data_IF_894651256021
#
_entry.id   IF_894651256021
#
_cell.length_a   1.000
_cell.length_b   1.000
_cell.length_c   1.000
_cell.angle_alpha   90.00
_cell.angle_beta   90.00
_cell.angle_gamma   90.00
#
_symmetry.space_group_name_H-M   'P 1'
#
loop_
_entity.id
_entity.type
_entity.pdbx_description
1 polymer ?
#
# COMPACT_ATOMS: atom_id res chain seq x y z
N UNK A 1 2.17 -20.34 -7.02
CA UNK A 1 1.74 -18.85 -6.21
C UNK A 1 -0.25 -19.78 -6.73
N UNK A 2 -1.21 -18.59 -5.99
CA UNK A 2 -2.39 -19.15 -5.43
C UNK A 2 -3.05 -18.08 -5.85
N UNK A 3 -3.93 -18.19 -7.36
CA UNK A 3 -4.44 -17.14 -7.81
C UNK A 3 -5.68 -17.52 -7.88
N UNK A 4 -7.13 -16.89 -7.27
CA UNK A 4 -8.37 -17.24 -7.03
C UNK A 4 -9.35 -17.54 -8.62
N UNK A 5 -10.09 -18.25 -8.41
CA UNK A 5 -10.61 -18.52 -9.82
C UNK A 5 -11.99 -17.21 -9.44
N UNK A 6 -12.42 -16.78 -10.21
CA UNK A 6 -13.43 -15.78 -11.18
C UNK A 6 -14.18 -15.53 -9.27
N UNK A 7 -15.13 -16.74 -9.10
CA UNK A 7 -16.19 -16.86 -7.79
C UNK A 7 -15.54 -16.42 -6.62
N UNK A 8 -14.37 -16.96 -6.25
CA UNK A 8 -13.80 -16.30 -5.23
C UNK A 8 -13.16 -15.39 -5.15
N UNK A 9 -12.58 -14.67 -5.76
CA UNK A 9 -12.07 -13.17 -6.14
C UNK A 9 -13.01 -12.52 -5.90
N UNK A 10 -14.43 -12.68 -6.48
CA UNK A 10 -15.35 -11.70 -6.53
C UNK A 10 -15.98 -11.61 -4.82
N UNK A 11 -16.51 -12.64 -4.38
CA UNK A 11 -16.70 -12.98 -2.96
C UNK A 11 -16.08 -12.61 -2.16
N UNK A 12 -14.70 -12.77 -1.75
CA UNK A 12 -13.76 -11.61 -1.18
C UNK A 12 -13.72 -10.12 -1.29
N UNK A 13 -13.94 -10.02 -2.50
CA UNK A 13 -14.47 -8.29 -2.85
C UNK A 13 -15.57 -7.76 -1.84
N UNK A 14 -16.34 -8.81 -1.97
CA UNK A 14 -18.34 -8.58 -1.89
C UNK A 14 -18.02 -8.32 -0.44
N UNK A 15 -17.11 -9.84 0.53
CA UNK A 15 -16.91 -9.64 1.77
C UNK A 15 -16.51 -8.42 1.92
N UNK A 16 -15.36 -7.44 1.57
CA UNK A 16 -14.74 -6.79 2.29
C UNK A 16 -15.83 -5.65 2.41
N UNK A 17 -16.53 -5.32 0.72
CA UNK A 17 -17.21 -4.33 1.37
C UNK A 17 -18.54 -4.39 2.09
N UNK A 18 -18.84 -5.69 2.32
CA UNK A 18 -19.78 -5.64 3.95
C UNK A 18 -19.33 -5.43 5.12
N UNK A 19 -18.14 -5.96 5.36
CA UNK A 19 -17.60 -5.72 6.66
C UNK A 19 -16.53 -4.28 6.96
N UNK A 20 -15.67 -3.99 6.11
CA UNK A 20 -15.12 -2.98 6.17
C UNK A 20 -14.77 -1.33 6.21
N UNK A 21 -16.03 -1.23 6.78
CA UNK A 21 -16.43 0.18 7.37
C UNK A 21 -15.38 1.35 6.98
N UNK A 22 -13.69 1.12 7.54
CA UNK A 22 -12.59 2.18 7.15
C UNK A 22 -12.36 2.41 6.02
N UNK A 23 -13.21 1.31 4.33
CA UNK A 23 -12.65 2.07 2.99
C UNK A 23 -13.25 3.51 2.97
N UNK A 24 -13.85 4.18 3.63
CA UNK A 24 -14.43 5.38 3.63
C UNK A 24 -13.34 6.33 3.78
N UNK A 25 -11.86 5.87 4.77
CA UNK A 25 -10.78 6.60 4.89
C UNK A 25 -10.34 6.70 3.83
N UNK A 26 -10.04 5.54 3.46
CA UNK A 26 -9.52 5.08 2.04
C UNK A 26 -9.64 6.21 1.06
N UNK A 27 -10.75 6.22 0.73
CA UNK A 27 -11.30 7.25 0.00
C UNK A 27 -11.17 8.21 -0.29
N UNK A 28 -11.14 8.84 1.11
CA UNK A 28 -11.03 10.29 1.75
C UNK A 28 -9.68 10.70 1.62
N UNK A 29 -8.44 10.00 1.80
CA UNK A 29 -7.30 9.92 1.79
C UNK A 29 -6.69 10.09 0.43
N UNK A 30 -6.80 8.99 -0.50
CA UNK A 30 -7.04 8.92 -1.80
C UNK A 30 -7.24 9.86 -2.53
N UNK A 31 -8.93 10.66 -2.09
CA UNK A 31 -9.16 12.32 -3.07
C UNK A 31 -8.43 13.05 -2.58
N UNK A 32 -7.80 13.31 -1.25
CA UNK A 32 -6.98 14.45 -0.91
C UNK A 32 -5.69 14.25 -1.30
N UNK A 33 -5.21 13.37 -1.45
CA UNK A 33 -3.73 13.35 -1.93
C UNK A 33 -4.18 13.60 -3.60
N UNK A 34 -4.73 13.55 -4.21
CA UNK A 34 -4.74 13.61 -5.36
C UNK A 34 -5.19 15.28 -5.56
N UNK A 35 -5.93 15.99 -4.75
CA UNK A 35 -6.47 17.27 -4.87
C UNK A 35 -4.90 18.02 -4.76
N UNK A 36 -4.23 17.66 -3.90
CA UNK A 36 -2.87 18.32 -3.28
C UNK A 36 -1.96 17.38 -4.14
N UNK A 37 -1.67 17.14 -4.74
CA UNK A 37 -1.33 16.34 -6.15
C UNK A 37 -0.22 17.36 -6.23
N UNK A 38 1.90 16.87 -6.18
CA UNK A 38 2.47 18.06 -6.30
C UNK A 38 3.17 19.71 -5.10
N UNK A 39 1.73 19.36 -4.07
CA UNK A 39 1.69 19.62 -3.08
C UNK A 39 1.92 19.16 -1.43
N UNK A 40 3.55 19.05 -1.40
CA UNK A 40 4.03 17.91 -0.32
C UNK A 40 3.40 17.93 1.15
N UNK A 41 3.08 18.98 1.72
CA UNK A 41 1.68 19.28 2.47
C UNK A 41 1.09 18.62 2.89
N UNK A 42 0.21 18.89 1.88
CA UNK A 42 -1.11 18.31 1.58
C UNK A 42 -1.46 16.80 1.32
N UNK A 43 -0.19 16.60 0.98
CA UNK A 43 0.06 14.67 0.37
C UNK A 43 0.69 14.19 1.70
N UNK A 44 1.45 14.70 2.50
CA UNK A 44 1.94 14.38 3.87
C UNK A 44 0.58 13.85 4.83
N UNK A 45 -0.53 15.31 4.74
CA UNK A 45 -1.97 14.88 5.10
C UNK A 45 -2.48 13.84 4.74
N UNK A 46 -3.04 13.87 3.73
CA UNK A 46 -3.49 12.87 3.24
C UNK A 46 -2.87 10.99 3.42
N UNK A 47 -1.88 10.97 3.21
CA UNK A 47 -0.72 10.16 4.00
C UNK A 47 -1.03 9.65 5.37
N UNK A 48 -1.15 10.80 6.34
CA UNK A 48 -1.25 10.91 7.74
C UNK A 48 -2.66 10.26 8.26
N UNK A 49 -4.10 11.02 7.54
CA UNK A 49 -4.82 10.48 7.89
C UNK A 49 -5.29 8.63 7.59
N UNK A 50 -4.90 8.49 6.24
CA UNK A 50 -5.05 6.95 6.51
C UNK A 50 -3.95 6.08 7.23
N UNK A 51 -2.59 6.36 7.42
CA UNK A 51 -1.72 5.80 8.44
C UNK A 51 -2.07 5.74 9.79
N UNK A 52 -2.82 6.65 10.49
CA UNK A 52 -2.80 6.76 12.09
C UNK A 52 -4.26 6.19 12.34
N UNK A 53 -4.87 5.64 11.16
CA UNK A 53 -6.13 5.04 11.20
C UNK A 53 -5.92 3.38 10.73
N UNK A 54 -5.85 3.48 9.52
CA UNK A 54 -5.46 2.08 9.18
C UNK A 54 -4.27 1.30 9.78
N UNK A 55 -3.40 2.20 10.42
CA UNK A 55 -2.63 1.25 11.38
C UNK A 55 -2.15 1.47 12.34
N UNK A 56 -3.32 1.95 12.87
CA UNK A 56 -3.40 3.07 14.43
C UNK A 56 -2.81 1.50 15.25
N UNK A 57 -2.78 0.49 15.56
CA UNK A 57 -2.20 -0.37 16.24
C UNK A 57 -0.47 -0.45 16.36
N UNK A 58 0.07 0.19 15.22
CA UNK A 58 1.19 0.58 15.43
C UNK A 58 1.62 2.10 15.68
N UNK A 59 0.89 2.87 15.36
CA UNK A 59 1.10 4.41 15.70
C UNK A 59 0.64 5.22 17.17
N UNK A 60 -0.24 4.02 17.69
CA UNK A 60 -0.57 4.31 19.32
C UNK A 60 0.52 4.27 20.30
N UNK A 61 1.61 4.16 20.04
CA UNK A 61 3.12 4.49 20.62
C UNK A 61 3.71 5.54 20.31
N UNK A 62 3.02 6.46 19.73
CA UNK A 62 3.57 7.60 19.11
C UNK A 62 3.60 7.54 17.32
N UNK A 63 3.63 8.73 17.03
CA UNK A 63 3.37 9.46 15.54
C UNK A 63 4.88 9.57 14.65
N UNK A 64 4.51 9.32 13.39
CA UNK A 64 5.85 9.56 12.61
C UNK A 64 6.11 11.29 12.25
N UNK A 65 7.14 11.78 12.07
CA UNK A 65 7.22 13.09 12.08
C UNK A 65 6.72 13.76 10.54
N UNK A 66 5.79 14.70 10.68
CA UNK A 66 5.15 15.24 9.35
C UNK A 66 5.78 15.94 8.90
N UNK A 67 6.90 16.75 8.96
CA UNK A 67 7.82 17.63 8.64
C UNK A 67 9.08 17.00 7.78
N UNK A 68 9.08 15.63 8.03
CA UNK A 68 10.22 14.71 7.23
C UNK A 68 9.56 13.82 6.58
N UNK A 69 8.57 13.58 6.66
CA UNK A 69 7.63 12.87 5.75
C UNK A 69 7.13 14.13 4.31
N UNK A 70 7.08 15.13 4.49
CA UNK A 70 6.88 16.66 3.61
C UNK A 70 8.36 16.54 3.01
N UNK A 71 9.63 16.57 3.34
CA UNK A 71 10.85 16.61 2.70
C UNK A 71 11.18 15.00 2.21
N UNK A 72 10.54 14.16 2.86
CA UNK A 72 10.73 12.97 1.81
C UNK A 72 9.79 12.50 0.57
N UNK A 73 9.01 13.19 0.44
CA UNK A 73 8.20 13.57 -0.67
C UNK A 73 8.51 14.70 -1.74
N UNK A 74 9.02 15.71 -1.41
CA UNK A 74 9.61 16.87 -2.15
C UNK A 74 10.43 15.95 -2.69
N UNK A 75 11.97 15.79 -2.03
CA UNK A 75 13.16 15.38 -2.45
C UNK A 75 13.07 13.83 -3.87
N UNK A 76 11.58 13.31 -3.34
CA UNK A 76 11.44 12.11 -4.52
C UNK A 76 9.99 12.44 -5.18
N UNK A 77 9.83 13.58 -5.07
CA UNK A 77 8.33 13.77 -6.02
C UNK A 77 8.56 12.86 -7.26
N UNK A 78 9.44 13.51 -8.45
CA UNK A 78 9.59 12.97 -9.53
C UNK A 78 9.73 11.63 -10.20
N UNK A 79 10.56 10.88 -8.96
CA UNK A 79 10.52 9.13 -8.98
C UNK A 79 9.07 8.81 -8.56
N UNK A 80 8.22 8.97 -7.63
CA UNK A 80 7.12 9.42 -6.84
C UNK A 80 6.12 9.01 -7.99
N UNK A 81 5.90 10.51 -8.78
CA UNK A 81 5.36 10.74 -9.99
C UNK A 81 5.52 9.68 -11.17
N UNK A 82 6.85 9.43 -11.37
CA UNK A 82 7.23 8.40 -12.43
C UNK A 82 6.20 6.92 -12.50
N UNK A 83 6.34 6.70 -11.10
CA UNK A 83 4.99 5.37 -10.76
C UNK A 83 3.50 5.46 -10.75
N UNK A 84 3.38 6.75 -10.09
CA UNK A 84 1.69 7.19 -10.60
C UNK A 84 0.92 6.67 -11.41
N UNK A 85 1.97 7.66 -12.29
CA UNK A 85 0.91 7.30 -14.14
C UNK A 85 1.09 6.51 -14.54
N UNK A 86 1.44 5.28 -14.10
CA UNK A 86 1.85 3.87 -14.36
C UNK A 86 0.70 2.97 -13.53
N UNK A 87 0.74 1.57 -14.87
CA UNK A 87 -0.21 0.13 -14.26
C UNK A 87 0.73 -0.77 -13.33
N UNK A 88 0.59 -1.63 -12.66
CA UNK A 88 1.53 -2.35 -12.34
C UNK A 88 1.62 -3.64 -13.09
N UNK A 89 0.86 -3.90 -14.44
CA UNK A 89 1.55 -4.73 -15.37
C UNK A 89 2.56 -4.33 -15.96
N UNK A 90 3.06 -2.43 -16.28
CA UNK A 90 4.22 -2.26 -16.72
C UNK A 90 5.45 -2.45 -15.96
N UNK A 91 5.49 -3.64 -14.60
CA UNK A 91 6.41 -3.14 -13.49
C UNK A 91 7.51 -4.12 -14.59
N UNK A 92 8.65 -4.10 -14.09
CA UNK A 92 9.97 -4.17 -15.07
C UNK A 92 10.91 -4.36 -13.82
N UNK A 93 12.11 -5.14 -14.50
CA UNK A 93 13.31 -5.62 -13.71
C UNK A 93 13.99 -3.86 -13.54
N UNK A 94 13.88 -3.39 -13.84
CA UNK A 94 14.34 -1.88 -14.03
C UNK A 94 13.75 -0.84 -12.78
N UNK A 95 12.65 -0.88 -12.59
CA UNK A 95 12.58 -0.49 -11.48
C UNK A 95 12.84 -1.17 -10.09
N UNK A 96 13.22 -2.23 -10.05
CA UNK A 96 13.27 -2.88 -8.37
C UNK A 96 14.29 -1.35 -7.48
N UNK A 97 15.17 -1.09 -8.19
CA UNK A 97 16.37 -0.19 -7.20
C UNK A 97 15.51 0.99 -7.24
N UNK A 98 14.74 1.55 -7.66
CA UNK A 98 13.88 2.98 -7.31
C UNK A 98 12.80 2.44 -6.77
N UNK A 99 12.11 1.07 -6.34
CA UNK A 99 11.30 0.67 -5.49
C UNK A 99 11.90 0.40 -4.28
N UNK A 100 13.05 -0.30 -4.67
CA UNK A 100 13.54 -0.33 -2.91
C UNK A 100 14.08 0.80 -2.14
N UNK A 101 14.91 1.99 -3.24
CA UNK A 101 15.04 2.96 -2.43
C UNK A 101 13.62 4.02 -1.99
N UNK A 102 12.76 4.06 -2.63
CA UNK A 102 11.64 4.65 -2.23
C UNK A 102 11.28 3.86 -0.81
N UNK A 103 11.02 2.58 -0.81
CA UNK A 103 10.91 2.09 0.41
C UNK A 103 11.88 2.21 1.52
N UNK A 104 12.94 2.18 1.33
CA UNK A 104 13.86 2.56 2.94
C UNK A 104 13.67 3.80 2.94
N UNK A 105 13.62 4.93 2.26
CA UNK A 105 13.51 6.11 3.10
C UNK A 105 11.65 6.84 3.46
N UNK A 106 11.17 6.12 2.89
CA UNK A 106 9.75 6.05 3.65
C UNK A 106 9.82 5.09 5.21
N UNK A 107 10.39 4.21 4.96
CA UNK A 107 10.42 3.43 6.19
C UNK A 107 11.38 4.25 7.51
N UNK A 108 12.43 4.83 6.68
CA UNK A 108 12.97 5.61 7.78
C UNK A 108 12.02 7.21 8.37
N UNK A 109 11.31 7.46 7.15
CA UNK A 109 10.92 8.79 7.64
C UNK A 109 9.19 8.63 8.45
N UNK A 110 8.77 7.33 7.79
CA UNK A 110 7.20 6.74 8.97
C UNK A 110 7.59 6.18 9.93
N UNK A 111 8.87 6.16 10.53
CA UNK A 111 9.53 5.64 11.85
C UNK A 111 8.95 6.62 12.66
N UNK A 112 8.80 5.82 14.20
CA UNK A 112 8.08 6.32 15.16
C UNK A 112 8.61 7.69 15.51
N UNK A 113 8.75 8.44 15.70
CA UNK A 113 9.31 9.94 15.58
C UNK A 113 10.09 10.17 17.43
N UNK A 114 8.96 9.74 18.23
CA UNK A 114 9.20 10.03 19.74
C UNK A 114 8.26 8.65 20.18
N UNK A 115 8.47 8.82 21.99
CA UNK A 115 8.24 7.81 23.09
C UNK A 115 9.54 6.32 23.06
N UNK A 116 8.36 5.78 23.56
CA UNK A 116 9.59 4.29 24.45
C UNK A 116 9.67 3.48 22.99
N UNK A 117 9.05 3.64 21.79
CA UNK A 117 8.79 2.90 20.53
C UNK A 117 10.20 4.16 19.34
N UNK A 118 10.22 4.94 19.75
CA UNK A 118 11.18 6.11 18.66
C UNK A 118 12.32 4.92 18.06
N UNK A 119 12.18 5.44 16.88
CA UNK A 119 13.21 4.70 15.81
C UNK A 119 12.21 3.25 15.24
N UNK A 120 11.34 2.59 15.75
CA UNK A 120 10.45 1.56 15.06
C UNK A 120 9.82 1.82 13.96
N UNK A 121 10.00 0.80 13.20
CA UNK A 121 9.77 0.93 11.37
C UNK A 121 8.51 0.03 11.42
N UNK A 122 7.95 0.75 10.54
CA UNK A 122 6.66 -0.26 9.99
C UNK A 122 6.57 -0.48 8.42
N UNK A 123 7.15 -1.45 7.75
CA UNK A 123 6.75 -1.83 6.34
C UNK A 123 5.30 -2.00 6.31
N UNK A 124 4.46 -1.90 6.94
CA UNK A 124 3.01 -1.98 6.58
C UNK A 124 2.74 -0.68 6.40
N UNK A 125 3.19 0.36 6.85
CA UNK A 125 3.12 2.10 6.97
C UNK A 125 3.42 2.11 5.44
N UNK A 126 4.88 1.97 5.17
CA UNK A 126 5.60 2.07 3.74
C UNK A 126 4.56 1.53 2.46
N UNK A 127 3.94 0.29 2.42
CA UNK A 127 3.18 0.05 1.64
C UNK A 127 2.05 0.85 1.52
N UNK A 128 1.36 1.06 2.95
CA UNK A 128 0.18 1.73 3.02
C UNK A 128 0.51 3.41 2.08
N UNK A 129 1.37 3.59 2.03
CA UNK A 129 2.49 5.22 1.95
C UNK A 129 2.09 5.00 0.59
N UNK A 130 3.23 4.49 -0.12
CA UNK A 130 3.31 3.88 -1.35
C UNK A 130 2.18 3.85 -2.42
N UNK A 131 1.09 3.03 -1.42
CA UNK A 131 -0.07 2.75 -2.20
C UNK A 131 -0.89 4.16 -2.76
N UNK A 132 -0.99 4.91 -1.68
CA UNK A 132 -1.76 6.43 -1.56
C UNK A 132 -1.31 6.97 -3.09
N UNK A 133 0.27 6.98 -2.88
CA UNK A 133 0.75 8.15 -4.03
C UNK A 133 0.89 7.33 -5.53
N UNK A 134 0.56 5.86 -5.79
CA UNK A 134 0.34 5.50 -6.90
C UNK A 134 -0.29 4.43 -6.86
N UNK A 135 -2.14 4.07 -6.82
CA UNK A 135 -2.59 3.30 -6.41
C UNK A 135 -2.68 2.31 -7.73
N UNK A 136 -2.58 2.31 -8.82
CA UNK A 136 -2.51 1.20 -10.12
C UNK A 136 -1.27 0.77 -9.79
N UNK A 137 -0.17 1.16 -9.39
CA UNK A 137 0.90 0.57 -9.76
C UNK A 137 1.52 0.08 -8.05
N UNK A 138 1.59 0.61 -6.99
CA UNK A 138 1.99 -0.21 -5.61
C UNK A 138 0.97 -1.16 -5.06
N UNK A 139 1.23 -2.25 -4.67
CA UNK A 139 0.18 -3.06 -3.71
C UNK A 139 0.30 -2.85 -2.04
N UNK A 140 -0.88 -2.78 -1.94
CA UNK A 140 -0.78 -2.76 -0.22
C UNK A 140 -0.97 -4.17 0.44
N UNK A 141 -0.54 -4.20 1.24
CA UNK A 141 -0.10 -5.82 2.29
C UNK A 141 -0.19 -5.43 4.19
N UNK A 142 -0.51 -6.30 4.67
CA UNK A 142 -0.17 -6.59 5.67
C UNK A 142 0.50 -7.59 6.67
N UNK A 143 0.51 -7.81 7.68
CA UNK A 143 1.41 -9.21 8.09
C UNK A 143 1.25 -10.18 7.98
N UNK A 144 -0.67 -11.01 7.53
CA UNK A 144 -1.25 -12.13 7.33
C UNK A 144 -0.81 -12.23 6.02
N UNK A 145 -1.03 -10.99 4.85
CA UNK A 145 -0.83 -11.08 3.82
C UNK A 145 0.17 -11.47 3.13
N UNK A 146 1.31 -10.92 3.72
CA UNK A 146 2.94 -10.98 3.39
C UNK A 146 3.78 -12.14 3.82
N UNK A 147 2.81 -12.38 5.19
CA UNK A 147 3.11 -14.21 5.31
C UNK A 147 2.43 -15.01 4.53
N UNK A 148 1.22 -15.27 3.99
CA UNK A 148 0.39 -16.04 2.66
C UNK A 148 1.11 -15.97 1.74
N UNK A 149 1.62 -14.63 1.02
CA UNK A 149 2.39 -15.10 0.26
C UNK A 149 4.37 -15.26 0.11
N UNK A 150 4.67 -15.55 1.59
CA UNK A 150 6.32 -15.57 1.73
C UNK A 150 7.37 -14.57 1.53
N UNK A 151 6.38 -13.49 1.52
CA UNK A 151 7.15 -11.96 1.60
C UNK A 151 6.98 -11.67 2.88
N UNK A 152 7.28 -12.54 4.14
CA UNK A 152 7.64 -11.90 5.25
C UNK A 152 8.29 -11.02 5.20
N UNK A 153 8.57 -9.80 6.04
CA UNK A 153 9.60 -8.92 5.72
C UNK A 153 10.02 -8.48 6.81
N UNK A 154 10.55 -9.77 7.79
CA UNK A 154 11.62 -9.43 9.41
C UNK A 154 12.74 -9.05 8.59
N UNK A 155 12.86 -8.98 7.65
CA UNK A 155 14.53 -9.81 6.95
C UNK A 155 13.99 -8.70 5.30
N UNK A 156 15.44 -7.99 5.46
CA UNK A 156 15.02 -7.21 3.50
C UNK A 156 13.82 -6.86 3.42
N UNK A 157 13.16 -6.15 3.94
CA UNK A 157 11.63 -5.73 4.08
C UNK A 157 11.53 -4.98 2.62
N UNK A 158 12.36 -4.67 1.82
CA UNK A 158 12.18 -3.64 0.70
C UNK A 158 12.94 -4.47 -0.47
N UNK A 159 13.16 -5.65 -0.48
CA UNK A 159 12.96 -6.83 -1.47
C UNK A 159 12.49 -7.72 -1.10
N UNK A 160 11.34 -8.14 0.30
CA UNK A 160 10.10 -8.87 0.15
C UNK A 160 8.92 -7.66 -0.37
N UNK A 161 8.84 -6.63 -0.56
CA UNK A 161 8.10 -5.49 -1.14
C UNK A 161 8.18 -5.73 -2.49
N UNK A 162 9.21 -5.74 -3.13
CA UNK A 162 9.61 -5.92 -4.52
C UNK A 162 8.90 -7.24 -4.94
N UNK A 163 9.42 -8.05 -4.55
CA UNK A 163 8.75 -9.52 -4.37
C UNK A 163 7.06 -9.59 -4.56
N UNK A 164 6.41 -9.06 -3.66
CA UNK A 164 4.94 -9.10 -3.68
C UNK A 164 4.79 -7.96 -4.83
N UNK A 165 5.14 -6.98 -5.33
CA UNK A 165 5.03 -6.49 -6.48
C UNK A 165 4.70 -7.25 -7.51
N UNK A 166 5.87 -8.13 -7.73
CA UNK A 166 6.11 -9.25 -9.11
C UNK A 166 4.56 -10.14 -9.01
N UNK A 167 4.19 -10.56 -7.65
CA UNK A 167 3.28 -11.68 -7.36
C UNK A 167 2.18 -10.76 -7.77
N UNK A 168 2.14 -9.72 -7.07
CA UNK A 168 0.55 -8.91 -7.63
C UNK A 168 0.54 -8.51 -8.74
N UNK A 169 1.57 -8.42 -9.81
CA UNK A 169 1.93 -7.77 -10.85
C UNK A 169 1.27 -9.27 -11.62
N UNK A 170 1.26 -10.33 -11.55
CA UNK A 170 1.00 -11.62 -11.87
C UNK A 170 -0.73 -11.97 -11.71
N UNK A 171 -0.61 -12.14 -10.37
CA UNK A 171 -2.04 -12.09 -10.15
C UNK A 171 -3.45 -10.63 -10.64
N UNK A 172 -2.48 -9.79 -10.78
CA UNK A 172 -3.48 -8.51 -11.65
C UNK A 172 -3.21 -9.24 -12.91
N UNK A 173 -2.48 -9.89 -14.33
CA UNK A 173 -2.96 -10.26 -15.21
C UNK A 173 -3.92 -11.29 -15.64
N UNK A 174 -4.05 -11.94 -14.41
CA UNK A 174 -5.30 -13.08 -14.57
C UNK A 174 -6.46 -12.60 -14.21
N UNK A 175 -6.48 -11.42 -13.00
CA UNK A 175 -7.71 -11.23 -12.63
C UNK A 175 -8.52 -10.29 -12.97
N UNK A 176 -8.14 -9.20 -13.70
CA UNK A 176 -8.32 -8.19 -15.00
C UNK A 176 -9.49 -8.66 -15.64
N UNK A 177 -9.53 -10.00 -15.99
CA UNK A 177 -10.55 -10.20 -16.93
C UNK A 177 -12.01 -10.65 -16.39
N UNK A 178 -11.69 -10.80 -14.48
CA UNK A 178 -13.34 -11.02 -14.01
C UNK A 178 -14.10 -10.25 -13.58
N UNK A 179 -12.97 -8.32 -14.01
CA UNK A 179 -14.13 -7.15 -13.45
C UNK A 179 -14.67 -7.12 -14.73
N UNK A 180 -15.99 -6.72 -14.37
CA UNK A 180 -17.21 -6.41 -15.70
C UNK A 180 -16.73 -4.89 -15.76
N UNK A 181 -16.88 -3.96 -15.03
CA UNK A 181 -16.95 -2.34 -14.32
C UNK A 181 -16.61 -1.90 -12.83
N UNK A 182 -15.61 -1.65 -12.06
CA UNK A 182 -15.52 -1.21 -11.60
C UNK A 182 -14.29 -0.42 -11.13
N UNK A 183 -14.93 0.88 -10.07
CA UNK A 183 -14.71 2.34 -10.04
C UNK A 183 -12.86 1.88 -9.19
N UNK A 184 -12.72 1.14 -8.89
CA UNK A 184 -11.57 1.07 -7.92
C UNK A 184 -10.84 0.25 -9.05
N UNK A 185 -9.31 0.38 -8.55
CA UNK A 185 -7.72 -0.13 -9.19
C UNK A 185 -8.01 -1.61 -9.10
N UNK A 186 -7.43 -2.09 -10.02
CA UNK A 186 -7.22 -3.97 -9.80
C UNK A 186 -6.16 -4.29 -8.56
N UNK A 187 -5.39 -3.14 -8.34
CA UNK A 187 -5.07 -3.79 -7.32
C UNK A 187 -5.62 -3.55 -6.18
N UNK A 188 -6.61 -2.20 -6.26
CA UNK A 188 -7.27 -2.35 -4.59
C UNK A 188 -8.19 -3.71 -4.95
N UNK A 189 -8.78 -3.80 -5.63
CA UNK A 189 -9.82 -5.13 -5.53
C UNK A 189 -8.94 -6.16 -5.09
N UNK A 190 -7.45 -6.51 -5.82
CA UNK A 190 -6.42 -7.30 -5.10
C UNK A 190 -6.44 -7.44 -3.68
N UNK A 191 -6.22 -6.28 -3.10
CA UNK A 191 -6.25 -6.00 -1.63
C UNK A 191 -7.54 -6.29 -0.84
N UNK A 192 -8.39 -6.11 -1.31
CA UNK A 192 -9.97 -6.35 -0.65
C UNK A 192 -10.27 -7.93 -0.52
N UNK A 193 -9.59 -8.27 -1.72
CA UNK A 193 -10.07 -10.11 -1.52
C UNK A 193 -8.81 -10.77 -0.79
N UNK A 194 -7.46 -10.21 -0.56
CA UNK A 194 -6.62 -10.41 -0.07
C UNK A 194 -7.08 -10.21 1.51
N UNK A 195 -7.54 -9.11 1.99
CA UNK A 195 -7.69 -8.70 3.30
C UNK A 195 -8.64 -9.33 3.52
N UNK A 196 -9.73 -10.26 2.98
CA UNK A 196 -10.82 -10.73 3.22
C UNK A 196 -10.55 -12.08 3.81
N UNK A 197 -9.66 -12.87 2.62
CA UNK A 197 -9.05 -14.05 2.81
C UNK A 197 -7.62 -14.04 3.61
N UNK A 198 -7.08 -13.35 3.77
CA UNK A 198 -5.89 -13.54 4.67
C UNK A 198 -5.56 -13.08 5.38
N UNK A 199 -6.30 -11.63 6.22
CA UNK A 199 -6.02 -11.07 7.15
C UNK A 199 -7.50 -10.77 8.59
N UNK A 200 -8.60 -11.55 7.64
CA UNK A 200 -9.80 -11.56 8.42
C UNK A 200 -10.89 -13.10 7.96
N UNK A 201 -10.45 -13.65 7.37
CA UNK A 201 -10.58 -15.12 7.10
C UNK A 201 -12.22 -14.90 7.00
N UNK A 202 -12.93 -14.05 6.21
CA UNK A 202 -13.97 -13.99 5.89
C UNK A 202 -14.29 -15.34 4.40
N UNK A 203 -13.79 -15.48 3.80
CA UNK A 203 -13.58 -16.13 3.02
C UNK A 203 -12.71 -17.66 3.28
#
# INVERSE_FOLDING_TARGET
>A
MYIPDREEFIKGCEEYEKHEKRDTIYKAATSHVSCFWGKPPGMADGLGALLLTWNQAFYKFGIFDFDKLEDCITENFQKIESFRNRDISSLSNSDEDAIKDLFNKFCEVLQIDSGKAQGRKSPVSVAKALHLLAPKFFPLWDTKIAKAYKCYYNKNPAERYVSFCKITKDMADEVKNYISRSDKTVIKLIDEYNYSKYTQGWI
#
